data_IF_267229696626
#
_entry.id   IF_267229696626
#
_cell.length_a   1.000
_cell.length_b   1.000
_cell.length_c   1.000
_cell.angle_alpha   90.00
_cell.angle_beta   90.00
_cell.angle_gamma   90.00
#
_symmetry.space_group_name_H-M   'P 1'
#
loop_
_entity.id
_entity.type
_entity.pdbx_description
1 polymer ?
#
# COMPACT_ATOMS: atom_id res chain seq x y z
N UNK A 1 8.72 -0.13 24.83
CA UNK A 1 9.56 -0.25 25.32
C UNK A 1 10.10 1.50 26.00
N UNK A 2 9.20 2.35 25.44
CA UNK A 2 9.42 3.54 26.20
C UNK A 2 8.75 3.48 27.58
N UNK A 3 7.84 2.99 28.04
CA UNK A 3 6.80 2.98 29.03
C UNK A 3 8.11 1.93 29.87
N UNK A 4 8.56 0.59 29.65
CA UNK A 4 9.59 -0.07 30.30
C UNK A 4 11.05 0.42 30.78
N UNK A 5 11.11 1.53 30.01
CA UNK A 5 12.62 2.53 30.31
C UNK A 5 12.11 3.45 30.90
N UNK A 6 10.60 3.80 30.90
CA UNK A 6 10.49 5.16 32.12
C UNK A 6 10.13 4.43 33.48
N UNK A 7 9.83 3.39 33.54
CA UNK A 7 9.67 2.46 34.52
C UNK A 7 11.17 2.37 35.36
N UNK A 8 11.77 1.73 34.63
CA UNK A 8 13.36 1.39 34.95
C UNK A 8 14.03 2.73 35.53
N UNK A 9 14.02 3.94 34.75
CA UNK A 9 14.23 5.50 35.34
C UNK A 9 13.89 5.79 36.47
N UNK A 10 12.48 5.31 36.90
CA UNK A 10 11.34 5.61 37.85
C UNK A 10 12.31 4.82 39.06
N UNK A 11 12.80 3.81 39.03
CA UNK A 11 13.52 2.99 39.89
C UNK A 11 14.70 3.67 40.33
N UNK A 12 15.37 3.77 39.58
CA UNK A 12 16.87 4.72 39.68
C UNK A 12 16.90 5.81 40.68
N UNK A 13 17.91 6.31 41.97
CA UNK A 13 17.73 6.83 42.93
C UNK A 13 18.41 8.21 41.96
N UNK A 14 19.25 7.87 41.39
CA UNK A 14 20.34 8.93 40.59
C UNK A 14 20.32 8.69 39.48
N UNK A 15 20.64 10.03 38.79
CA UNK A 15 20.49 9.34 36.94
C UNK A 15 21.71 9.78 36.31
N UNK A 16 22.71 9.66 36.18
CA UNK A 16 23.87 10.16 35.23
C UNK A 16 23.35 10.19 34.04
N UNK A 17 24.50 11.23 33.45
CA UNK A 17 24.25 11.61 31.66
C UNK A 17 24.28 10.64 31.14
N UNK A 18 25.41 9.46 31.81
CA UNK A 18 25.92 8.33 30.88
C UNK A 18 24.50 7.64 31.16
N UNK A 19 24.04 7.53 31.98
CA UNK A 19 22.40 6.36 31.87
C UNK A 19 21.35 6.84 31.07
N UNK A 20 21.42 8.79 30.60
CA UNK A 20 20.37 9.38 29.75
C UNK A 20 20.94 8.51 28.36
N UNK A 21 22.38 8.79 27.94
CA UNK A 21 22.74 8.14 26.80
C UNK A 21 22.59 6.82 26.59
N UNK A 22 22.52 6.00 27.68
CA UNK A 22 23.02 4.14 27.20
C UNK A 22 21.13 4.08 27.39
N UNK A 23 19.96 5.16 28.03
CA UNK A 23 18.71 5.38 28.01
C UNK A 23 18.68 5.29 26.29
N UNK A 24 18.65 6.08 25.65
CA UNK A 24 18.96 6.36 24.45
C UNK A 24 19.25 5.18 23.14
N UNK A 25 20.51 4.91 23.90
CA UNK A 25 20.92 3.59 23.26
C UNK A 25 20.13 2.53 22.85
N UNK A 26 19.62 2.34 24.66
CA UNK A 26 19.02 0.82 24.34
C UNK A 26 17.38 0.97 23.88
N UNK A 27 16.91 2.35 23.78
CA UNK A 27 15.76 2.83 23.18
C UNK A 27 16.00 2.59 21.49
N UNK A 28 17.06 2.85 20.87
CA UNK A 28 16.77 2.62 19.33
C UNK A 28 17.61 0.51 19.52
N UNK A 29 18.19 -0.06 20.29
CA UNK A 29 18.28 -1.56 20.34
C UNK A 29 17.06 -1.92 20.19
N UNK A 30 16.10 -2.20 21.58
CA UNK A 30 15.21 -2.98 22.05
C UNK A 30 13.44 -2.48 20.96
N UNK A 31 14.30 -0.86 19.87
CA UNK A 31 13.01 -0.67 18.93
C UNK A 31 13.72 -2.11 17.55
N UNK A 32 14.78 -1.66 17.30
CA UNK A 32 15.33 -2.26 15.98
C UNK A 32 15.15 -3.85 16.26
N UNK A 33 15.93 -3.98 17.30
CA UNK A 33 15.61 -5.67 17.47
C UNK A 33 14.25 -5.69 17.35
N UNK A 34 13.09 -5.66 17.76
CA UNK A 34 11.99 -5.78 17.72
C UNK A 34 11.25 -6.47 16.77
N UNK A 35 11.85 -5.18 15.34
CA UNK A 35 11.61 -4.59 14.12
C UNK A 35 12.56 -6.37 13.14
N UNK A 36 13.00 -6.44 13.92
CA UNK A 36 14.15 -7.48 13.21
C UNK A 36 13.26 -8.89 13.38
N UNK A 37 13.49 -9.08 14.49
CA UNK A 37 12.61 -9.79 14.86
C UNK A 37 11.64 -10.11 14.39
N UNK A 38 10.50 -9.45 14.30
CA UNK A 38 9.08 -9.15 13.66
C UNK A 38 9.32 -9.69 11.71
N UNK A 39 10.12 -8.89 11.40
CA UNK A 39 10.55 -9.41 9.93
C UNK A 39 11.06 -10.72 9.69
N UNK A 40 11.61 -11.00 10.41
CA UNK A 40 12.12 -12.77 10.44
C UNK A 40 10.63 -13.68 10.30
N UNK A 41 10.38 -13.47 11.70
CA UNK A 41 9.15 -14.39 12.15
C UNK A 41 7.69 -14.24 11.03
N UNK A 42 7.82 -12.72 10.33
CA UNK A 42 6.73 -12.74 9.28
C UNK A 42 7.43 -13.32 8.02
N UNK A 43 8.65 -13.49 7.60
CA UNK A 43 9.54 -14.56 7.13
C UNK A 43 9.37 -15.94 6.61
N UNK A 44 9.28 -16.49 8.10
CA UNK A 44 8.95 -18.12 8.62
C UNK A 44 7.33 -18.01 8.12
N UNK A 45 6.51 -16.94 8.62
CA UNK A 45 5.40 -17.14 8.12
C UNK A 45 5.03 -17.31 6.61
N UNK A 46 5.34 -16.28 5.92
CA UNK A 46 4.89 -16.74 4.92
C UNK A 46 6.08 -18.05 3.77
N UNK A 47 6.77 -18.36 4.25
CA UNK A 47 7.79 -19.52 3.85
C UNK A 47 6.89 -21.25 4.41
N UNK A 48 6.35 -20.62 5.49
CA UNK A 48 5.38 -21.81 6.13
C UNK A 48 3.81 -22.28 5.44
N UNK A 49 3.44 -21.14 4.98
CA UNK A 49 2.24 -20.94 4.38
C UNK A 49 2.38 -21.41 2.76
N UNK A 50 3.56 -21.00 2.10
CA UNK A 50 4.01 -21.70 0.97
C UNK A 50 3.65 -23.23 1.08
N UNK A 51 3.95 -23.87 1.95
CA UNK A 51 3.60 -25.33 1.92
C UNK A 51 2.29 -25.93 2.08
N UNK A 52 1.39 -25.38 3.25
CA UNK A 52 -0.19 -25.36 3.82
C UNK A 52 -1.03 -25.49 2.41
N UNK A 53 -0.95 -26.11 1.29
CA UNK A 53 -1.39 -26.05 -0.06
C UNK A 53 -2.64 -27.04 0.61
N UNK A 54 -2.55 -28.34 1.10
CA UNK A 54 -3.39 -29.47 1.46
C UNK A 54 -4.23 -29.47 2.36
N UNK A 55 -4.28 -28.31 3.39
CA UNK A 55 -5.53 -28.23 4.33
C UNK A 55 -5.72 -26.13 4.35
N UNK A 56 -6.56 -26.03 3.53
CA UNK A 56 -6.83 -24.26 3.01
C UNK A 56 -7.49 -23.60 4.70
N UNK A 57 -7.72 -24.28 5.26
CA UNK A 57 -8.55 -24.34 6.81
C UNK A 57 -7.61 -23.35 8.13
N UNK A 58 -6.36 -23.77 7.70
CA UNK A 58 -5.28 -23.80 8.79
C UNK A 58 -4.67 -22.65 8.11
N UNK A 59 -4.44 -22.27 7.05
CA UNK A 59 -4.00 -20.81 6.39
C UNK A 59 -4.07 -19.32 7.70
N UNK A 60 -5.74 -19.11 8.14
CA UNK A 60 -5.73 -18.37 8.84
C UNK A 60 -5.22 -18.33 10.24
N UNK A 61 -5.01 -19.43 10.79
CA UNK A 61 -4.49 -20.12 12.36
C UNK A 61 -3.01 -19.73 11.87
N UNK A 62 -2.44 -19.92 11.30
CA UNK A 62 -0.95 -19.79 11.13
C UNK A 62 -0.72 -18.03 11.15
N UNK A 63 -1.45 -17.20 10.44
CA UNK A 63 -1.20 -15.74 10.42
C UNK A 63 -1.48 -15.52 11.68
N UNK A 64 -2.50 -15.77 12.60
CA UNK A 64 -2.58 -16.10 13.90
C UNK A 64 -1.35 -16.22 15.15
N UNK A 65 -1.06 -17.27 14.67
CA UNK A 65 -0.13 -17.91 15.69
C UNK A 65 1.35 -17.16 15.62
N UNK A 66 1.31 -16.61 14.10
CA UNK A 66 3.03 -16.46 13.81
C UNK A 66 3.05 -15.26 14.33
N UNK A 67 1.84 -14.33 14.40
CA UNK A 67 1.88 -12.65 14.50
C UNK A 67 2.19 -12.56 15.98
N UNK A 68 1.19 -13.34 16.80
CA UNK A 68 1.35 -13.47 18.62
C UNK A 68 2.60 -14.41 18.98
N UNK A 69 3.43 -15.12 18.27
CA UNK A 69 4.63 -15.50 18.53
C UNK A 69 5.40 -14.62 18.61
N UNK A 70 5.77 -13.50 17.47
CA UNK A 70 6.19 -12.77 16.96
C UNK A 70 6.44 -11.82 18.62
N UNK A 71 5.23 -11.51 18.77
CA UNK A 71 5.23 -10.76 19.96
C UNK A 71 6.19 -11.47 21.47
N UNK A 72 5.46 -12.69 21.52
CA UNK A 72 6.22 -13.69 22.85
C UNK A 72 7.92 -13.75 22.73
N UNK A 73 8.27 -13.67 21.36
CA UNK A 73 9.49 -14.46 21.05
C UNK A 73 10.28 -12.79 21.55
N UNK A 74 9.67 -12.01 21.07
CA UNK A 74 10.44 -10.66 21.31
C UNK A 74 10.01 -9.62 22.47
N UNK A 75 8.96 -10.02 23.57
CA UNK A 75 9.44 -9.90 24.98
C UNK A 75 10.18 -10.77 25.29
N UNK A 76 10.74 -12.46 24.94
CA UNK A 76 11.47 -13.27 25.46
C UNK A 76 12.97 -12.21 25.56
N UNK A 77 13.15 -11.69 24.93
CA UNK A 77 14.54 -11.21 24.61
C UNK A 77 14.81 -9.75 24.87
N UNK A 78 13.64 -9.40 25.98
CA UNK A 78 13.39 -8.11 26.23
C UNK A 78 13.67 -7.12 25.57
N UNK A 79 12.73 -7.29 24.23
CA UNK A 79 12.96 -6.39 23.06
C UNK A 79 11.63 -5.52 22.91
N UNK A 80 10.69 -5.11 21.71
CA UNK A 80 9.77 -4.36 21.86
C UNK A 80 8.93 -5.46 20.93
N UNK A 81 7.93 -6.03 21.69
CA UNK A 81 6.67 -6.96 21.31
C UNK A 81 5.67 -5.95 20.50
N UNK A 82 5.54 -5.12 20.67
CA UNK A 82 4.39 -4.30 19.72
C UNK A 82 5.39 -3.56 18.48
N UNK A 83 6.39 -3.70 18.75
CA UNK A 83 7.19 -3.44 17.30
C UNK A 83 7.34 -4.28 16.39
N UNK A 84 7.48 -5.84 17.20
CA UNK A 84 7.76 -7.17 16.43
C UNK A 84 6.58 -7.81 16.17
N UNK A 85 4.95 -7.77 16.51
CA UNK A 85 4.39 -7.55 15.81
C UNK A 85 3.46 -6.86 14.58
N UNK A 86 3.87 -5.67 14.93
CA UNK A 86 3.57 -4.95 13.54
C UNK A 86 4.35 -4.84 12.38
N UNK A 87 5.81 -5.59 12.46
CA UNK A 87 6.56 -5.26 11.58
C UNK A 87 6.34 -6.85 10.88
N UNK A 88 6.28 -7.82 11.48
CA UNK A 88 5.53 -9.54 11.12
C UNK A 88 4.47 -9.11 10.69
N UNK A 89 3.03 -8.28 10.80
CA UNK A 89 2.08 -7.76 10.16
C UNK A 89 2.30 -7.57 8.57
N UNK A 90 3.23 -6.43 8.85
CA UNK A 90 3.43 -5.74 7.44
C UNK A 90 4.53 -6.33 6.55
N UNK A 91 4.89 -7.81 6.90
CA UNK A 91 5.78 -8.32 5.98
C UNK A 91 4.77 -9.64 5.33
N UNK A 92 4.10 -9.75 6.64
CA UNK A 92 2.58 -10.80 6.44
C UNK A 92 1.87 -9.98 5.62
N UNK A 93 1.35 -9.24 5.25
CA UNK A 93 0.93 -8.37 4.55
C UNK A 93 1.08 -8.42 2.65
N UNK A 94 2.81 -8.43 2.94
CA UNK A 94 2.92 -8.34 1.79
C UNK A 94 3.50 -10.10 0.74
N UNK A 95 4.08 -10.87 1.87
CA UNK A 95 4.31 -12.10 1.13
C UNK A 95 2.98 -12.73 1.85
N UNK A 96 2.11 -12.81 2.70
CA UNK A 96 1.67 -14.18 3.10
C UNK A 96 0.14 -14.15 2.00
N UNK A 97 -0.29 -12.42 2.12
CA UNK A 97 -1.26 -12.25 0.99
C UNK A 97 -1.26 -13.01 -0.18
N UNK A 98 -0.32 -12.76 -1.09
CA UNK A 98 0.23 -13.52 -2.06
C UNK A 98 -0.35 -14.86 -2.30
N UNK A 99 -0.03 -16.06 -1.17
CA UNK A 99 0.26 -16.98 -0.86
C UNK A 99 -0.76 -17.66 -0.71
N UNK A 100 -1.95 -16.90 -0.14
CA UNK A 100 -2.68 -17.52 0.38
C UNK A 100 -4.54 -17.62 -0.62
N UNK A 101 -5.29 -18.12 -0.07
CA UNK A 101 -5.96 -18.41 -0.88
C UNK A 101 -7.13 -17.16 -0.71
N UNK A 102 -8.05 -16.23 -1.48
CA UNK A 102 -9.26 -15.44 -1.82
C UNK A 102 -10.05 -15.78 -1.14
N UNK A 103 -10.27 -16.88 -0.33
CA UNK A 103 -11.43 -17.41 0.81
C UNK A 103 -10.44 -16.89 1.84
N UNK A 104 -9.78 -17.56 2.35
CA UNK A 104 -8.77 -17.33 3.37
C UNK A 104 -8.36 -16.09 3.83
N UNK A 105 -8.15 -15.24 2.35
CA UNK A 105 -7.67 -13.78 2.48
C UNK A 105 -8.30 -12.91 3.62
N UNK A 106 -10.04 -13.47 3.08
CA UNK A 106 -11.42 -12.40 3.25
C UNK A 106 -11.67 -13.03 4.58
N UNK A 107 -11.57 -14.17 5.05
CA UNK A 107 -11.52 -14.61 6.08
C UNK A 107 -10.77 -13.96 7.13
N UNK A 108 -9.18 -13.87 7.03
CA UNK A 108 -8.81 -13.24 7.94
C UNK A 108 -8.99 -11.77 8.11
N UNK A 109 -9.60 -11.14 6.65
CA UNK A 109 -9.74 -9.84 7.23
C UNK A 109 -10.74 -9.12 7.42
N UNK A 110 -11.54 -10.16 7.62
CA UNK A 110 -13.21 -9.57 8.50
C UNK A 110 -12.78 -10.52 9.55
N UNK A 111 -11.96 -11.41 10.14
CA UNK A 111 -11.52 -11.50 11.46
C UNK A 111 -11.08 -10.16 12.40
N UNK A 112 -9.91 -10.33 11.72
CA UNK A 112 -8.88 -8.60 11.76
C UNK A 112 -10.00 -7.92 11.71
N UNK A 113 -10.64 -7.22 11.35
CA UNK A 113 -11.69 -6.36 11.19
C UNK A 113 -12.27 -6.22 12.71
N UNK A 114 -13.20 -7.50 12.44
CA UNK A 114 -14.16 -7.84 14.03
C UNK A 114 -13.44 -7.66 15.52
N UNK A 115 -11.91 -8.55 15.21
CA UNK A 115 -11.21 -8.21 16.60
C UNK A 115 -10.28 -6.88 16.59
N UNK A 116 -10.47 -6.31 15.92
CA UNK A 116 -10.10 -4.92 16.18
C UNK A 116 -11.19 -4.20 16.72
N UNK A 117 -12.20 -3.75 16.13
CA UNK A 117 -13.77 -3.61 16.16
C UNK A 117 -14.06 -3.92 17.56
N UNK A 118 -14.00 -5.02 18.19
CA UNK A 118 -14.32 -5.31 19.29
C UNK A 118 -13.35 -4.62 20.82
N UNK A 119 -12.41 -5.12 20.26
CA UNK A 119 -11.14 -4.43 21.44
C UNK A 119 -11.16 -2.75 21.35
N UNK A 120 -11.90 -2.08 20.48
CA UNK A 120 -11.93 -1.21 20.61
C UNK A 120 -13.09 -0.58 21.47
N UNK A 121 -14.11 -1.62 21.10
CA UNK A 121 -15.30 -1.37 22.18
C UNK A 121 -15.34 -1.64 23.03
N UNK A 122 -14.06 -2.49 23.81
CA UNK A 122 -13.90 -2.99 25.22
C UNK A 122 -13.17 -1.63 25.66
N UNK A 123 -12.09 -1.28 24.86
CA UNK A 123 -10.99 -0.23 25.78
C UNK A 123 -12.33 1.16 25.97
N UNK A 124 -13.13 1.57 24.94
CA UNK A 124 -14.02 2.66 25.12
C UNK A 124 -15.13 2.53 26.40
N UNK A 125 -15.41 1.42 27.01
CA UNK A 125 -16.32 0.49 27.94
C UNK A 125 -15.04 0.87 28.87
N UNK A 126 -14.18 -0.20 28.95
CA UNK A 126 -13.33 0.33 30.51
C UNK A 126 -12.86 1.75 30.62
N UNK A 127 -12.72 2.58 29.89
CA UNK A 127 -13.08 3.96 29.89
C UNK A 127 -13.85 5.11 30.52
N UNK A 128 -15.12 4.29 30.02
CA UNK A 128 -16.45 4.58 30.33
C UNK A 128 -16.37 4.15 32.07
N UNK A 129 -16.17 3.01 32.27
CA UNK A 129 -16.65 2.53 33.29
C UNK A 129 -14.91 2.88 34.65
N UNK A 130 -13.97 3.84 33.86
CA UNK A 130 -13.11 4.34 34.80
C UNK A 130 -13.61 5.86 35.24
N UNK A 131 -14.22 6.26 34.43
CA UNK A 131 -14.84 7.71 34.54
C UNK A 131 -16.03 7.82 35.54
N UNK A 132 -16.40 6.85 35.43
CA UNK A 132 -17.34 6.39 36.17
C UNK A 132 -17.51 6.21 38.01
N UNK A 133 -16.27 5.69 38.15
CA UNK A 133 -15.55 5.23 39.16
C UNK A 133 -14.88 6.48 40.48
N UNK A 134 -15.64 6.27 41.87
CA UNK A 134 -15.44 7.56 42.78
C UNK A 134 -13.77 7.75 43.25
N UNK A 135 -12.45 7.60 42.39
CA UNK A 135 -11.10 7.41 42.71
C UNK A 135 -10.83 8.46 41.77
N UNK A 136 -11.43 9.58 41.35
CA UNK A 136 -10.54 10.59 40.59
C UNK A 136 -10.06 11.62 41.72
N UNK A 137 -8.81 11.96 41.76
CA UNK A 137 -8.52 13.25 42.28
C UNK A 137 -8.12 14.33 41.34
N UNK A 138 -8.98 15.77 41.46
CA UNK A 138 -9.02 16.67 40.32
C UNK A 138 -8.73 17.79 40.68
N UNK A 139 -7.59 18.09 39.57
CA UNK A 139 -6.46 19.41 39.83
C UNK A 139 -7.34 20.03 38.25
N UNK A 140 -7.90 20.94 38.01
CA UNK A 140 -8.05 21.72 36.89
C UNK A 140 -7.26 22.29 35.94
N UNK A 141 -6.24 23.11 37.26
CA UNK A 141 -5.16 23.32 36.32
C UNK A 141 -3.79 22.61 35.83
N UNK A 142 -3.90 21.26 36.46
CA UNK A 142 -2.72 20.34 36.09
C UNK A 142 -3.41 19.57 34.73
N UNK A 143 -4.92 19.57 34.56
CA UNK A 143 -5.68 18.97 33.54
C UNK A 143 -5.31 19.68 32.30
N UNK A 144 -5.81 21.12 32.43
CA UNK A 144 -6.10 21.92 31.40
C UNK A 144 -4.57 22.22 30.97
N UNK A 145 -3.53 22.40 31.23
CA UNK A 145 -2.39 22.61 30.84
C UNK A 145 -1.53 21.56 30.33
N UNK A 146 -2.16 19.88 31.00
CA UNK A 146 -1.64 19.13 30.39
C UNK A 146 -2.22 18.86 28.74
N UNK A 147 -3.89 18.97 28.73
CA UNK A 147 -4.00 19.12 27.60
C UNK A 147 -3.77 20.07 26.64
N UNK A 148 -3.73 21.58 26.77
CA UNK A 148 -2.69 22.13 26.10
C UNK A 148 -0.75 21.99 25.58
N UNK A 149 -0.51 21.31 26.82
CA UNK A 149 1.26 20.82 26.04
C UNK A 149 1.03 19.69 25.09
N UNK A 150 -0.69 18.27 25.33
CA UNK A 150 -0.47 17.90 24.36
C UNK A 150 -0.50 18.12 23.63
N UNK A 151 -1.76 19.37 22.70
CA UNK A 151 -1.44 19.71 21.55
C UNK A 151 -0.98 20.54 20.42
N UNK A 152 -0.44 21.23 21.49
CA UNK A 152 1.27 22.07 21.31
C UNK A 152 2.46 20.92 20.85
N UNK A 153 2.71 19.90 21.99
CA UNK A 153 3.36 19.42 21.70
C UNK A 153 3.14 18.23 20.12
N UNK A 154 1.56 17.78 19.86
CA UNK A 154 1.31 16.94 18.83
C UNK A 154 1.95 18.29 17.68
N UNK A 155 1.11 19.28 17.64
CA UNK A 155 1.42 20.09 16.55
C UNK A 155 3.00 20.29 16.35
N UNK A 156 3.38 20.92 17.06
CA UNK A 156 4.90 20.51 16.98
C UNK A 156 5.85 19.51 16.12
N UNK A 157 5.47 18.54 16.58
CA UNK A 157 5.90 17.36 16.27
C UNK A 157 5.55 17.16 14.41
N UNK A 158 4.22 17.16 14.39
CA UNK A 158 3.91 16.70 12.96
C UNK A 158 4.44 18.20 12.14
N UNK A 159 4.90 19.32 12.48
CA UNK A 159 4.97 20.29 11.82
C UNK A 159 7.17 19.77 11.18
N UNK A 160 7.07 19.66 12.52
CA UNK A 160 8.99 19.15 12.08
C UNK A 160 8.86 17.73 11.73
N UNK A 161 8.32 16.90 11.69
CA UNK A 161 8.50 15.70 10.81
C UNK A 161 7.99 16.04 9.52
N UNK A 162 6.96 16.61 9.25
CA UNK A 162 6.42 16.86 8.05
C UNK A 162 7.38 17.83 7.05
N UNK A 163 8.14 18.82 7.82
CA UNK A 163 9.59 19.85 7.47
C UNK A 163 10.41 18.32 7.12
N UNK A 164 10.68 17.53 7.91
CA UNK A 164 12.21 17.16 7.14
C UNK A 164 11.55 15.63 6.35
N UNK A 165 10.27 15.78 5.90
CA UNK A 165 9.88 14.63 5.03
C UNK A 165 9.53 15.49 3.56
N UNK A 166 9.25 17.05 3.62
CA UNK A 166 9.33 18.07 2.70
C UNK A 166 10.37 17.90 1.78
N UNK A 167 11.72 17.54 2.63
CA UNK A 167 12.78 17.79 2.02
C UNK A 167 12.89 16.31 1.23
N UNK A 168 12.53 15.44 1.86
CA UNK A 168 12.41 14.00 0.93
C UNK A 168 11.77 14.08 -0.43
N UNK A 169 10.27 14.95 -0.34
CA UNK A 169 8.93 14.56 -0.90
C UNK A 169 9.91 15.16 -2.09
N UNK A 170 8.97 14.75 -3.28
CA UNK A 170 8.87 15.54 -4.86
C UNK A 170 7.66 16.74 -4.69
N UNK A 171 6.99 15.79 -4.31
CA UNK A 171 5.67 17.00 -3.69
C UNK A 171 5.46 17.03 -2.50
N UNK A 172 5.66 18.46 -2.41
CA UNK A 172 5.43 19.16 -0.95
C UNK A 172 3.92 19.03 -0.24
N UNK A 173 4.13 18.71 0.86
CA UNK A 173 2.34 19.16 1.76
C UNK A 173 2.38 20.57 2.32
N UNK A 174 1.34 20.64 1.79
CA UNK A 174 0.55 22.28 1.96
C UNK A 174 0.65 22.55 3.16
N UNK A 175 0.99 23.70 3.42
CA UNK A 175 0.40 23.77 5.15
C UNK A 175 -0.93 23.67 5.85
N UNK A 176 -2.08 23.69 4.76
CA UNK A 176 -3.37 23.45 5.13
C UNK A 176 -3.54 21.88 5.07
N UNK A 177 -2.15 20.56 4.66
CA UNK A 177 -2.21 19.38 4.51
C UNK A 177 -1.69 18.86 6.31
N UNK A 178 -0.39 19.50 6.50
CA UNK A 178 0.17 19.44 7.78
C UNK A 178 -0.65 20.05 8.75
N UNK A 179 -1.80 21.17 8.67
CA UNK A 179 -2.35 21.21 10.00
C UNK A 179 -3.65 20.53 10.18
N UNK A 180 -4.25 19.87 9.17
CA UNK A 180 -5.39 18.71 8.63
C UNK A 180 -4.50 17.54 9.77
N UNK A 181 -3.79 17.06 9.41
CA UNK A 181 -2.98 15.75 9.85
C UNK A 181 -2.52 15.79 11.65
N UNK A 182 -2.02 17.49 11.50
CA UNK A 182 -1.85 17.70 13.16
C UNK A 182 -3.62 17.26 13.59
N UNK A 183 -4.12 17.82 13.45
CA UNK A 183 -5.69 18.37 14.05
C UNK A 183 -6.22 16.90 14.17
N UNK A 184 -6.26 16.01 13.05
CA UNK A 184 -6.97 14.98 12.74
C UNK A 184 -5.91 13.95 13.77
N UNK A 185 -5.23 14.23 14.53
CA UNK A 185 -4.70 12.70 15.34
C UNK A 185 -5.46 12.63 16.67
N UNK A 186 -6.47 11.52 16.46
CA UNK A 186 -7.14 10.98 17.74
C UNK A 186 -6.41 10.64 18.95
N UNK A 187 -6.40 10.66 20.22
CA UNK A 187 -5.60 10.05 20.74
C UNK A 187 -6.48 8.50 21.35
N UNK A 188 -6.00 7.02 21.09
CA UNK A 188 -6.66 6.05 21.02
C UNK A 188 -6.23 5.80 22.72
N UNK A 189 -6.78 4.20 22.67
CA UNK A 189 -6.79 3.40 23.38
C UNK A 189 -5.72 3.07 24.23
N UNK A 190 -4.76 3.25 23.31
CA UNK A 190 -2.95 2.46 23.80
C UNK A 190 -2.75 3.55 24.95
N UNK A 191 -3.04 4.76 24.81
CA UNK A 191 -2.57 5.59 26.06
C UNK A 191 -3.26 5.38 27.80
N UNK A 192 -5.05 5.36 26.92
CA UNK A 192 -5.23 4.70 28.39
C UNK A 192 -5.09 3.36 29.14
N UNK A 193 -4.81 2.33 28.24
CA UNK A 193 -4.13 1.35 28.51
C UNK A 193 -2.82 1.33 29.35
N UNK A 194 -1.58 2.06 28.55
CA UNK A 194 -1.03 2.18 29.43
C UNK A 194 -0.68 3.34 30.63
N UNK A 195 -1.91 3.72 31.10
CA UNK A 195 -2.00 4.56 32.51
C UNK A 195 -2.43 3.39 33.18
N UNK A 196 -3.16 2.76 33.01
CA UNK A 196 -4.03 1.95 33.87
C UNK A 196 -3.19 0.89 34.17
N UNK A 197 -1.67 0.35 33.67
CA UNK A 197 -1.18 -0.51 34.16
C UNK A 197 0.15 0.24 34.94
N UNK A 198 -0.18 1.59 34.89
CA UNK A 198 1.07 1.98 35.89
C UNK A 198 1.22 1.57 37.19
N UNK A 199 2.34 1.22 37.59
CA UNK A 199 2.16 0.24 39.40
C UNK A 199 1.74 1.48 40.05
N UNK A 200 0.63 1.25 41.35
CA UNK A 200 0.61 2.13 42.24
C UNK A 200 1.53 2.57 42.90
N UNK A 201 2.31 1.15 43.06
CA UNK A 201 3.84 1.53 44.17
C UNK A 201 4.84 2.33 43.94
N UNK A 202 5.09 2.93 42.71
CA UNK A 202 5.76 4.23 42.46
C UNK A 202 5.78 5.62 42.14
N UNK A 203 3.80 5.42 41.78
CA UNK A 203 3.60 6.56 41.42
C UNK A 203 2.16 7.08 42.14
N UNK A 204 2.60 7.56 43.57
CA UNK A 204 1.40 8.06 44.81
C UNK A 204 0.44 8.71 43.99
N UNK A 205 0.50 9.24 42.89
CA UNK A 205 -0.27 10.27 42.05
C UNK A 205 -1.49 9.70 41.20
N UNK A 206 -0.70 8.13 40.43
CA UNK A 206 -1.34 7.81 39.58
C UNK A 206 -3.10 8.17 39.39
N UNK A 207 -4.01 8.50 40.29
CA UNK A 207 -5.33 9.40 39.89
C UNK A 207 -5.60 10.03 39.49
N UNK A 208 -4.49 11.44 39.73
CA UNK A 208 -4.41 12.63 38.95
C UNK A 208 -3.98 12.22 37.46
N UNK A 209 -3.42 11.38 36.95
CA UNK A 209 -3.13 10.91 35.78
C UNK A 209 -4.03 9.89 35.29
N UNK A 210 -4.81 9.27 35.44
CA UNK A 210 -5.73 8.60 35.05
C UNK A 210 -6.64 9.52 34.23
N UNK A 211 -7.38 10.61 35.19
CA UNK A 211 -8.30 11.76 35.03
C UNK A 211 -7.63 12.43 34.14
N UNK A 212 -6.53 12.71 34.39
CA UNK A 212 -5.95 14.24 33.03
C UNK A 212 -6.19 13.43 31.84
N UNK A 213 -5.90 11.81 31.66
CA UNK A 213 -5.69 11.32 30.36
C UNK A 213 -7.02 10.77 29.71
N UNK A 214 -7.83 10.64 30.70
CA UNK A 214 -9.63 10.60 30.50
C UNK A 214 -9.79 11.71 29.65
N UNK A 215 -9.55 13.16 30.32
CA UNK A 215 -10.46 14.00 30.04
C UNK A 215 -9.67 14.85 28.65
N UNK A 216 -7.89 13.97 28.68
CA UNK A 216 -7.48 14.59 26.81
C UNK A 216 -8.02 13.11 25.46
N UNK A 217 -8.66 12.54 26.57
CA UNK A 217 -9.23 11.20 25.60
C UNK A 217 -10.33 11.80 24.66
N UNK A 218 -11.14 12.26 26.10
CA UNK A 218 -12.63 12.31 25.53
C UNK A 218 -12.58 14.19 24.55
N UNK A 219 -11.48 14.62 25.25
CA UNK A 219 -11.33 16.32 24.57
C UNK A 219 -11.09 15.96 23.00
N UNK A 220 -10.18 15.16 22.86
CA UNK A 220 -9.72 14.50 21.27
C UNK A 220 -10.57 14.31 20.29
N UNK A 221 -11.23 12.72 21.30
CA UNK A 221 -12.19 11.55 20.65
C UNK A 221 -13.56 12.76 19.82
N UNK A 222 -13.96 13.23 21.35
CA UNK A 222 -15.72 14.23 20.70
C UNK A 222 -14.86 15.32 20.16
N UNK A 223 -14.34 16.31 20.70
CA UNK A 223 -14.37 17.64 19.83
C UNK A 223 -13.62 17.70 18.62
N UNK A 224 -12.35 17.25 18.57
CA UNK A 224 -11.34 16.98 17.29
C UNK A 224 -11.92 15.86 16.27
N UNK A 225 -13.12 15.17 16.88
CA UNK A 225 -13.39 13.63 16.26
C UNK A 225 -14.73 14.29 15.64
N UNK A 226 -15.80 14.99 16.09
CA UNK A 226 -16.82 15.35 15.55
C UNK A 226 -16.13 16.69 14.71
N UNK A 227 -15.25 17.74 14.71
CA UNK A 227 -14.76 18.41 14.34
C UNK A 227 -13.81 18.58 13.05
N UNK A 228 -13.67 17.52 12.71
CA UNK A 228 -12.23 17.22 11.65
C UNK A 228 -12.89 16.86 10.52
N UNK A 229 -14.58 16.58 10.35
CA UNK A 229 -15.30 16.38 9.27
C UNK A 229 -15.59 18.12 8.41
N UNK A 230 -16.13 19.26 9.31
CA UNK A 230 -16.44 20.19 9.11
C UNK A 230 -15.54 21.10 8.51
N UNK A 231 -14.31 20.29 9.53
CA UNK A 231 -12.57 21.26 9.26
C UNK A 231 -12.54 20.98 8.10
N UNK A 232 -11.75 19.74 7.72
CA UNK A 232 -11.96 19.03 6.18
C UNK A 232 -12.42 19.44 4.97
N UNK A 233 -13.67 20.29 4.73
CA UNK A 233 -14.63 20.43 4.17
C UNK A 233 -14.28 22.34 4.09
N UNK A 234 -14.34 22.76 5.23
CA UNK A 234 -13.91 24.26 5.30
C UNK A 234 -13.04 24.50 4.60
N UNK A 235 -11.48 23.93 4.87
CA UNK A 235 -10.27 24.02 4.48
C UNK A 235 -10.21 24.06 2.91
N UNK A 236 -10.85 23.64 2.23
CA UNK A 236 -11.31 22.85 1.13
C UNK A 236 -9.75 22.40 0.46
N UNK A 237 -9.11 21.75 1.17
CA UNK A 237 -8.29 20.83 0.87
C UNK A 237 -8.65 20.05 -0.47
N UNK A 238 -7.72 20.43 -1.47
CA UNK A 238 -7.96 20.23 -2.93
C UNK A 238 -7.55 18.26 -2.71
N UNK A 239 -8.79 17.77 -2.43
CA UNK A 239 -9.05 16.16 -2.53
C UNK A 239 -8.11 16.30 -3.81
N UNK A 240 -7.11 15.83 -4.08
CA UNK A 240 -6.05 15.28 -5.11
C UNK A 240 -7.47 14.98 -6.42
N UNK A 241 -7.61 15.84 -7.59
CA UNK A 241 -8.45 15.59 -8.01
C UNK A 241 -7.18 14.62 -9.30
N UNK A 242 -7.70 13.57 -9.19
CA UNK A 242 -6.89 12.40 -10.04
C UNK A 242 -7.54 12.90 -11.28
N UNK A 243 -7.21 14.47 -11.86
CA UNK A 243 -7.31 14.78 -13.42
C UNK A 243 -5.88 13.79 -13.59
N UNK A 244 -6.35 12.93 -14.14
CA UNK A 244 -4.97 11.59 -14.86
C UNK A 244 -4.73 12.12 -15.99
N UNK A 245 -3.41 13.27 -15.60
CA UNK A 245 -2.89 13.69 -16.39
C UNK A 245 -3.23 13.30 -18.16
N UNK A 246 -3.20 14.95 -18.22
CA UNK A 246 -3.29 14.37 -20.02
C UNK A 246 -2.60 12.88 -20.24
N UNK A 247 -2.62 12.17 -21.70
CA UNK A 247 -2.03 10.92 -22.12
C UNK A 247 -0.75 11.49 -22.31
N UNK A 248 -0.54 12.74 -23.10
CA UNK A 248 0.71 13.71 -23.57
C UNK A 248 1.60 13.94 -22.19
N UNK A 249 0.45 14.21 -20.95
CA UNK A 249 1.61 14.90 -20.07
C UNK A 249 2.35 13.30 -18.80
N UNK A 250 1.64 12.33 -19.38
CA UNK A 250 2.09 11.08 -18.74
C UNK A 250 3.21 10.26 -19.45
N UNK A 251 3.18 10.27 -21.20
CA UNK A 251 3.36 9.86 -22.01
C UNK A 251 5.34 10.57 -21.58
N UNK A 252 5.39 12.16 -21.20
CA UNK A 252 6.50 13.16 -21.21
C UNK A 252 6.98 12.71 -19.89
N UNK A 253 6.24 12.86 -18.89
CA UNK A 253 6.74 12.31 -17.38
C UNK A 253 7.92 10.96 -17.38
N UNK A 254 7.09 9.55 -17.78
CA UNK A 254 7.42 8.89 -18.15
C UNK A 254 8.88 8.65 -19.25
N UNK A 255 8.32 9.35 -20.24
CA UNK A 255 10.11 9.69 -20.86
C UNK A 255 11.21 10.31 -20.42
N UNK A 256 10.97 10.99 -19.37
CA UNK A 256 11.56 12.19 -18.96
C UNK A 256 12.14 11.08 -17.61
N UNK A 257 11.57 10.10 -17.00
CA UNK A 257 12.03 9.05 -16.01
C UNK A 257 12.55 7.89 -16.37
N UNK A 258 12.71 7.77 -17.77
CA UNK A 258 13.37 6.74 -18.60
C UNK A 258 14.80 7.39 -18.84
N UNK A 259 15.15 8.85 -18.99
CA UNK A 259 15.81 9.45 -19.46
C UNK A 259 17.09 9.87 -18.54
N UNK A 260 16.27 10.17 -17.13
CA UNK A 260 16.33 10.64 -15.85
C UNK A 260 17.56 8.68 -15.42
N UNK A 261 16.74 7.52 -15.59
CA UNK A 261 17.45 6.42 -15.11
C UNK A 261 18.49 6.03 -15.79
N UNK A 262 18.23 6.54 -17.28
CA UNK A 262 19.65 6.45 -18.17
C UNK A 262 20.71 7.31 -17.53
N UNK A 263 20.68 8.33 -17.84
CA UNK A 263 21.55 9.39 -17.02
C UNK A 263 21.74 9.08 -15.55
N UNK A 264 21.33 8.55 -14.45
CA UNK A 264 21.59 8.13 -13.44
C UNK A 264 22.83 6.94 -13.70
N UNK A 265 22.24 5.90 -14.37
CA UNK A 265 23.00 4.81 -14.91
C UNK A 265 24.59 5.09 -15.66
N UNK A 266 24.44 6.13 -16.67
CA UNK A 266 25.88 6.87 -16.77
C UNK A 266 26.81 7.65 -16.09
N UNK A 267 26.33 8.87 -15.30
CA UNK A 267 26.37 9.29 -14.52
C UNK A 267 27.18 9.19 -13.01
N UNK A 268 26.57 7.69 -12.93
CA UNK A 268 26.59 6.89 -11.37
C UNK A 268 25.99 7.89 -10.18
N UNK A 269 25.50 8.52 -10.68
CA UNK A 269 24.59 9.37 -9.19
C UNK A 269 23.23 8.37 -9.17
N UNK A 270 22.88 8.63 -7.32
CA UNK A 270 21.96 7.73 -6.93
C UNK A 270 20.64 8.69 -7.20
N UNK A 271 19.79 8.45 -8.02
CA UNK A 271 18.63 8.99 -8.04
C UNK A 271 17.50 8.90 -6.81
N UNK A 272 16.45 9.60 -6.27
CA UNK A 272 15.59 9.84 -5.42
C UNK A 272 14.90 8.33 -5.45
N UNK A 273 15.07 7.37 -6.40
CA UNK A 273 13.69 6.34 -6.39
C UNK A 273 15.20 5.40 -6.89
N UNK A 274 16.29 5.39 -6.98
CA UNK A 274 17.46 4.73 -6.52
C UNK A 274 17.22 3.54 -5.41
N UNK A 275 16.80 3.34 -4.47
CA UNK A 275 16.93 2.57 -3.67
C UNK A 275 15.94 1.84 -3.54
N UNK A 276 14.19 2.23 -3.68
CA UNK A 276 13.37 1.75 -3.89
C UNK A 276 13.26 0.75 -5.13
N UNK A 277 14.07 0.67 -6.09
CA UNK A 277 14.07 0.41 -7.62
C UNK A 277 15.18 -1.13 -7.17
N UNK A 278 16.52 -0.45 -6.71
CA UNK A 278 17.50 -2.13 -6.04
C UNK A 278 16.54 -2.77 -4.89
N UNK A 279 16.31 -2.05 -4.28
CA UNK A 279 14.87 -3.16 -3.24
C UNK A 279 14.11 -3.88 -4.02
N UNK A 280 13.34 -3.35 -4.90
CA UNK A 280 12.15 -4.30 -5.95
C UNK A 280 13.08 -5.16 -6.72
N UNK A 281 14.51 -4.73 -6.93
CA UNK A 281 15.00 -5.64 -8.35
C UNK A 281 15.12 -7.07 -6.77
N UNK A 282 15.88 -6.90 -5.72
CA UNK A 282 16.00 -7.76 -4.78
C UNK A 282 15.40 -8.14 -4.85
N UNK A 283 14.11 -7.57 -3.99
CA UNK A 283 12.72 -8.27 -3.67
C UNK A 283 12.37 -9.57 -4.80
N UNK A 284 12.04 -9.04 -6.41
CA UNK A 284 11.59 -9.99 -6.89
C UNK A 284 12.36 -10.85 -7.81
N UNK A 285 13.68 -10.88 -7.30
CA UNK A 285 14.78 -11.79 -7.98
C UNK A 285 14.59 -12.89 -6.39
N UNK A 286 14.90 -12.36 -5.28
CA UNK A 286 15.19 -13.57 -4.14
C UNK A 286 14.20 -13.59 -3.24
N UNK A 287 13.15 -12.59 -2.96
CA UNK A 287 12.21 -12.67 -1.56
C UNK A 287 11.41 -13.77 -2.54
N UNK A 288 10.72 -13.08 -3.44
CA UNK A 288 9.49 -13.13 -3.96
C UNK A 288 9.76 -14.79 -4.87
N UNK A 289 10.66 -15.29 -5.44
CA UNK A 289 11.38 -16.10 -5.84
C UNK A 289 11.11 -17.16 -4.24
N UNK A 290 11.51 -16.79 -3.00
CA UNK A 290 11.60 -18.02 -2.18
C UNK A 290 10.15 -17.89 -1.47
N UNK A 291 9.95 -17.52 -1.45
CA UNK A 291 8.78 -16.49 -0.29
C UNK A 291 7.08 -17.11 -0.71
N UNK A 292 7.20 -16.18 -2.43
CA UNK A 292 6.38 -16.44 -3.14
C UNK A 292 5.67 -17.98 -4.07
N UNK A 293 4.83 -18.62 -3.80
CA UNK A 293 4.36 -19.79 -4.52
C UNK A 293 4.04 -19.65 -5.89
N UNK A 294 5.28 -20.27 -6.53
CA UNK A 294 5.12 -20.35 -8.02
C UNK A 294 3.87 -20.47 -8.91
N UNK A 295 2.80 -20.52 -8.46
CA UNK A 295 1.01 -20.18 -8.78
C UNK A 295 0.91 -19.02 -8.94
N UNK A 296 0.89 -18.43 -10.37
CA UNK A 296 0.17 -17.74 -10.46
C UNK A 296 -1.50 -17.42 -10.25
N UNK A 297 -1.59 -16.12 -9.30
CA UNK A 297 -2.75 -15.95 -9.30
C UNK A 297 -3.46 -16.25 -10.71
N UNK A 298 -4.25 -16.90 -10.90
CA UNK A 298 -5.14 -16.82 -11.94
C UNK A 298 -5.58 -15.15 -12.69
N UNK A 299 -4.31 -14.36 -13.35
CA UNK A 299 -4.86 -13.16 -13.24
C UNK A 299 -5.63 -12.89 -14.83
N UNK A 300 -6.43 -12.39 -14.95
CA UNK A 300 -7.51 -12.89 -15.77
C UNK A 300 -7.14 -13.03 -17.63
N UNK A 301 -8.05 -13.68 -18.21
CA UNK A 301 -7.52 -13.81 -19.71
C UNK A 301 -6.89 -12.37 -20.25
N UNK A 302 -7.11 -10.93 -19.67
CA UNK A 302 -6.72 -10.02 -20.17
C UNK A 302 -5.22 -9.79 -20.00
N UNK A 303 -4.18 -10.64 -18.53
CA UNK A 303 -2.85 -10.33 -18.48
C UNK A 303 -2.34 -11.34 -19.62
N UNK A 304 -3.21 -12.34 -19.73
CA UNK A 304 -2.48 -13.60 -20.74
C UNK A 304 -2.83 -12.97 -22.26
N UNK A 305 -3.31 -11.73 -22.68
CA UNK A 305 -3.67 -11.26 -24.34
C UNK A 305 -2.87 -10.31 -24.03
N UNK A 306 -2.52 -9.10 -23.12
CA UNK A 306 -1.38 -8.48 -22.86
C UNK A 306 0.02 -8.55 -22.96
N UNK A 307 0.16 -10.07 -22.33
CA UNK A 307 1.35 -10.97 -22.68
C UNK A 307 2.28 -10.94 -24.04
N UNK A 308 1.18 -11.68 -24.29
CA UNK A 308 0.84 -12.26 -25.81
C UNK A 308 1.11 -10.96 -26.56
N UNK A 309 -0.08 -9.55 -26.77
CA UNK A 309 0.54 -8.67 -27.31
C UNK A 309 2.19 -8.13 -27.53
N UNK A 310 2.73 -7.67 -26.59
CA UNK A 310 3.85 -7.68 -26.18
C UNK A 310 4.49 -8.37 -26.70
N UNK A 311 4.69 -9.63 -26.37
CA UNK A 311 5.39 -10.32 -26.99
C UNK A 311 5.73 -10.39 -28.79
N UNK A 312 4.48 -10.20 -29.22
CA UNK A 312 4.26 -10.08 -30.46
C UNK A 312 4.78 -8.99 -30.88
N UNK A 313 4.50 -7.47 -30.21
CA UNK A 313 5.43 -6.72 -30.66
C UNK A 313 6.69 -6.42 -31.02
N UNK A 314 7.55 -7.38 -29.70
CA UNK A 314 9.05 -7.49 -29.38
C UNK A 314 9.29 -8.48 -31.27
N UNK A 315 8.54 -9.75 -31.21
CA UNK A 315 8.70 -10.37 -31.90
C UNK A 315 8.56 -9.40 -33.71
N UNK A 316 8.08 -8.85 -33.44
CA UNK A 316 7.60 -7.71 -34.76
C UNK A 316 8.99 -6.99 -34.75
N UNK A 317 9.32 -6.35 -33.68
CA UNK A 317 10.66 -5.34 -33.45
C UNK A 317 11.66 -6.38 -34.08
N UNK A 318 11.72 -7.38 -33.42
CA UNK A 318 13.19 -8.58 -33.73
C UNK A 318 13.41 -9.23 -34.88
N UNK A 319 12.07 -9.17 -35.55
CA UNK A 319 12.10 -9.64 -37.16
C UNK A 319 12.30 -8.31 -37.93
N UNK A 320 12.65 -7.14 -37.50
CA UNK A 320 12.51 -5.79 -38.63
C UNK A 320 11.22 -5.56 -39.44
N UNK A 321 10.29 -6.28 -38.55
CA UNK A 321 8.82 -5.82 -39.51
C UNK A 321 7.99 -4.79 -38.96
N UNK A 322 8.93 -3.40 -38.15
CA UNK A 322 8.28 -2.19 -37.96
C UNK A 322 8.48 -1.52 -39.05
N UNK A 323 8.83 -2.07 -40.23
CA UNK A 323 8.97 -1.27 -41.68
C UNK A 323 7.66 -1.73 -42.47
N UNK A 324 6.71 -2.39 -41.86
CA UNK A 324 6.04 -3.39 -42.51
C UNK A 324 4.62 -3.17 -41.76
N UNK A 325 4.28 -2.57 -40.65
CA UNK A 325 2.91 -2.02 -40.17
C UNK A 325 2.78 -1.31 -41.09
N UNK A 326 1.64 -1.35 -41.90
CA UNK A 326 1.23 0.18 -42.98
C UNK A 326 0.54 1.11 -41.53
N UNK A 327 2.10 2.13 -41.85
CA UNK A 327 1.32 3.68 -41.01
C UNK A 327 0.86 4.64 -41.68
N UNK A 328 -0.13 4.01 -43.03
CA UNK A 328 -1.28 4.89 -43.25
C UNK A 328 -2.32 3.87 -43.94
N UNK A 329 -3.23 4.00 -42.83
CA UNK A 329 -4.47 3.45 -43.57
C UNK A 329 -4.42 4.31 -45.16
N UNK A 330 -4.52 4.06 -46.29
CA UNK A 330 -4.61 4.81 -47.51
C UNK A 330 -5.12 6.10 -47.91
N UNK A 331 -4.20 7.18 -47.47
CA UNK A 331 -5.20 8.63 -47.92
C UNK A 331 -4.36 8.54 -49.39
N UNK A 332 -4.69 8.11 -50.00
CA UNK A 332 -4.47 8.26 -51.88
C UNK A 332 -5.46 7.61 -52.50
N UNK A 333 -6.72 7.49 -52.02
CA UNK A 333 -8.14 7.13 -53.03
C UNK A 333 -9.05 7.73 -52.06
N UNK A 334 -9.28 8.90 -51.72
CA UNK A 334 -10.59 9.54 -51.67
C UNK A 334 -10.49 10.44 -52.62
N UNK A 335 -11.37 10.88 -54.05
CA UNK A 335 -12.09 11.70 -54.31
C UNK A 335 -12.20 13.13 -53.67
N UNK A 336 -11.84 14.62 -53.63
CA UNK A 336 -12.48 15.76 -53.59
C UNK A 336 -13.95 15.56 -53.04
N UNK A 337 -14.11 15.28 -52.23
CA UNK A 337 -15.79 15.24 -51.44
C UNK A 337 -16.00 16.09 -50.19
N UNK A 338 -16.16 17.12 -50.10
CA UNK A 338 -16.63 17.64 -48.69
C UNK A 338 -16.73 17.00 -47.62
N UNK A 339 -15.88 17.49 -46.62
CA UNK A 339 -15.78 16.70 -45.40
C UNK A 339 -17.32 17.14 -44.43
N UNK A 340 -18.32 16.23 -43.86
CA UNK A 340 -19.21 16.37 -43.32
C UNK A 340 -18.92 16.58 -41.56
N UNK A 341 -18.96 17.55 -41.29
CA UNK A 341 -19.26 17.61 -39.21
C UNK A 341 -19.44 16.18 -38.87
N UNK A 342 -18.95 15.68 -38.21
CA UNK A 342 -19.37 14.36 -37.57
C UNK A 342 -20.80 14.89 -36.81
N UNK A 343 -21.69 14.09 -36.82
CA UNK A 343 -23.05 14.33 -35.73
C UNK A 343 -22.12 14.41 -34.25
N UNK A 344 -23.14 15.13 -33.25
CA UNK A 344 -22.42 15.31 -31.85
C UNK A 344 -23.42 13.37 -31.28
N UNK A 345 -24.38 12.86 -31.66
CA UNK A 345 -24.64 11.15 -31.22
C UNK A 345 -23.70 10.66 -31.18
N UNK A 346 -22.86 10.55 -32.88
CA UNK A 346 -21.48 9.73 -33.18
C UNK A 346 -20.37 10.29 -32.12
N UNK A 347 -20.52 11.24 -31.82
CA UNK A 347 -18.86 11.47 -31.04
C UNK A 347 -19.45 11.23 -29.62
N UNK A 348 -20.51 11.18 -29.21
CA UNK A 348 -21.34 10.50 -28.01
C UNK A 348 -20.55 8.91 -27.72
N UNK A 349 -21.42 8.08 -28.63
CA UNK A 349 -20.91 6.89 -28.94
C UNK A 349 -19.55 6.51 -28.75
N UNK A 350 -18.99 6.96 -29.58
CA UNK A 350 -17.29 6.87 -29.48
C UNK A 350 -16.90 7.17 -28.25
N UNK A 351 -16.91 8.76 -27.84
CA UNK A 351 -16.82 8.55 -26.23
C UNK A 351 -17.32 7.44 -25.58
N UNK A 352 -18.73 6.95 -25.60
CA UNK A 352 -18.82 5.79 -24.75
C UNK A 352 -17.87 4.47 -24.67
N UNK A 353 -18.11 4.10 -26.31
CA UNK A 353 -16.85 2.81 -26.84
C UNK A 353 -15.44 2.59 -26.17
N UNK A 354 -15.02 4.43 -26.37
CA UNK A 354 -13.96 4.55 -25.24
C UNK A 354 -13.78 4.43 -23.93
N UNK A 355 -14.86 4.70 -23.14
CA UNK A 355 -14.46 5.19 -21.69
C UNK A 355 -15.13 3.83 -21.41
N UNK A 356 -15.83 2.45 -22.06
CA UNK A 356 -16.50 1.40 -22.13
C UNK A 356 -15.11 0.48 -21.91
N UNK A 357 -14.25 0.54 -22.98
CA UNK A 357 -13.11 0.04 -23.48
C UNK A 357 -11.80 0.23 -22.64
N UNK A 358 -11.66 1.45 -22.07
CA UNK A 358 -10.47 2.10 -21.52
C UNK A 358 -10.68 1.86 -20.02
N UNK A 359 -11.66 1.88 -19.27
CA UNK A 359 -12.11 1.77 -17.70
C UNK A 359 -11.96 0.41 -17.49
N UNK A 360 -12.29 -0.43 -18.11
CA UNK A 360 -12.25 -2.07 -18.00
C UNK A 360 -10.61 -2.11 -17.68
N UNK A 361 -9.35 -2.14 -17.98
CA UNK A 361 -8.60 -2.31 -18.15
C UNK A 361 -7.58 -1.82 -17.49
N UNK A 362 -7.95 -1.15 -16.08
CA UNK A 362 -7.53 -0.27 -14.87
C UNK A 362 -7.52 -1.16 -13.71
N UNK A 363 -6.48 -2.60 -14.00
CA UNK A 363 -6.48 -3.48 -12.63
C UNK A 363 -4.93 -3.48 -12.68
N UNK A 364 -3.59 -2.94 -12.19
CA UNK A 364 -2.33 -2.75 -12.02
C UNK A 364 -1.36 -3.64 -12.90
N UNK A 365 -0.68 -2.80 -13.93
CA UNK A 365 -0.05 -3.54 -14.53
C UNK A 365 1.46 -3.33 -13.83
N UNK A 366 2.40 -4.67 -13.58
CA UNK A 366 3.52 -4.88 -12.97
C UNK A 366 4.68 -4.10 -14.13
N UNK A 367 5.41 -3.69 -13.76
CA UNK A 367 7.20 -3.06 -14.17
C UNK A 367 7.69 -4.50 -14.95
N UNK A 368 7.58 -4.44 -16.80
CA UNK A 368 8.11 -5.61 -17.21
C UNK A 368 9.54 -5.44 -17.35
N UNK A 369 10.41 -6.55 -17.58
CA UNK A 369 11.71 -6.63 -17.74
C UNK A 369 11.99 -8.14 -18.42
N UNK A 370 12.89 -7.60 -19.95
CA UNK A 370 13.35 -8.96 -21.24
C UNK A 370 13.46 -10.33 -20.40
N UNK A 371 14.15 -10.15 -18.96
CA UNK A 371 14.96 -11.49 -18.84
C UNK A 371 13.98 -12.33 -17.85
N UNK A 372 12.90 -12.11 -17.72
CA UNK A 372 11.93 -13.42 -16.97
C UNK A 372 10.85 -14.17 -17.91
N UNK A 373 11.53 -14.13 -18.96
CA UNK A 373 10.65 -15.04 -20.28
C UNK A 373 11.25 -16.52 -19.78
N UNK A 374 10.56 -17.23 -18.78
CA UNK A 374 10.71 -18.21 -19.00
C UNK A 374 9.80 -19.42 -19.68
N UNK A 375 10.38 -20.11 -20.94
CA UNK A 375 9.60 -20.71 -21.84
C UNK A 375 8.23 -21.95 -21.01
N UNK A 376 7.06 -21.68 -20.80
CA UNK A 376 6.32 -22.39 -20.63
C UNK A 376 5.27 -23.36 -21.63
N UNK A 377 5.36 -24.41 -21.34
CA UNK A 377 4.54 -25.68 -22.43
C UNK A 377 3.15 -25.04 -22.58
N UNK A 378 2.71 -24.13 -21.94
CA UNK A 378 1.22 -23.84 -21.95
C UNK A 378 1.01 -22.38 -23.03
N UNK A 379 2.35 -21.74 -23.63
CA UNK A 379 2.62 -21.04 -24.26
C UNK A 379 2.63 -21.80 -25.81
N UNK A 380 3.27 -22.90 -26.22
CA UNK A 380 2.93 -23.34 -27.44
C UNK A 380 2.01 -23.51 -27.43
N UNK A 381 1.03 -24.33 -27.19
CA UNK A 381 -0.44 -24.75 -26.94
C UNK A 381 -1.20 -23.27 -27.11
N UNK A 382 -1.13 -22.34 -26.34
CA UNK A 382 -1.43 -20.69 -27.05
C UNK A 382 -1.38 -20.61 -28.00
N UNK A 383 -0.01 -20.78 -28.57
CA UNK A 383 0.54 -19.83 -30.02
C UNK A 383 -0.13 -20.90 -31.09
N UNK A 384 -0.18 -21.90 -31.13
CA UNK A 384 -0.28 -22.73 -32.01
C UNK A 384 -2.68 -22.88 -31.73
N UNK A 385 -3.06 -22.62 -31.08
CA UNK A 385 -4.63 -22.16 -31.62
C UNK A 385 -4.85 -20.73 -31.28
N UNK A 386 -3.83 -20.04 -31.34
CA UNK A 386 -3.88 -18.36 -32.48
C UNK A 386 -3.85 -18.28 -34.03
N UNK A 387 -2.61 -19.16 -34.20
CA UNK A 387 -2.39 -19.65 -35.67
C UNK A 387 -3.34 -20.45 -36.15
N UNK A 388 -4.00 -21.31 -35.26
CA UNK A 388 -5.31 -21.75 -36.45
C UNK A 388 -6.65 -21.21 -36.64
N UNK A 389 -6.88 -19.65 -35.65
CA UNK A 389 -7.78 -19.18 -35.67
C UNK A 389 -7.45 -17.68 -36.77
N UNK A 390 -6.27 -17.90 -36.90
CA UNK A 390 -5.96 -16.49 -37.68
C UNK A 390 -6.08 -17.13 -39.22
N UNK A 391 -5.59 -18.86 -39.40
CA UNK A 391 -5.62 -19.18 -40.60
C UNK A 391 -7.07 -19.43 -40.93
N UNK A 392 -8.14 -20.18 -40.03
CA UNK A 392 -9.21 -20.13 -40.17
C UNK A 392 -9.91 -18.90 -40.68
N UNK A 393 -9.87 -17.58 -39.45
CA UNK A 393 -10.19 -15.80 -40.27
C UNK A 393 -9.79 -15.48 -41.64
N UNK A 394 -8.38 -16.08 -41.97
CA UNK A 394 -7.97 -15.67 -43.14
C UNK A 394 -8.73 -16.53 -44.26
N UNK A 395 -8.87 -18.11 -44.00
CA UNK A 395 -9.80 -18.77 -45.38
C UNK A 395 -11.16 -18.42 -45.10
N UNK A 396 -12.23 -17.50 -44.28
CA UNK A 396 -13.20 -16.94 -44.18
C UNK A 396 -13.13 -16.00 -44.72
N UNK A 397 -12.46 -15.07 -44.95
CA UNK A 397 -11.93 -13.56 -45.77
C UNK A 397 -11.82 -14.02 -47.20
N UNK A 398 -11.01 -15.12 -47.47
CA UNK A 398 -10.88 -15.93 -48.85
C UNK A 398 -12.16 -16.10 -49.61
N UNK A 399 -12.90 -16.82 -48.99
CA UNK A 399 -13.68 -17.23 -49.28
C UNK A 399 -14.98 -16.38 -49.28
N UNK A 400 -15.03 -14.94 -48.62
CA UNK A 400 -16.06 -13.89 -48.91
C UNK A 400 -15.96 -13.26 -50.26
N UNK A 401 -14.32 -13.19 -50.26
CA UNK A 401 -13.96 -12.49 -51.78
C UNK A 401 -13.61 -13.31 -52.79
N UNK A 402 -14.11 -14.58 -52.36
CA UNK A 402 -14.22 -15.55 -53.94
C UNK A 402 -15.97 -15.55 -54.20
N UNK A 403 -16.68 -15.25 -53.25
CA UNK A 403 -18.36 -15.34 -53.19
C UNK A 403 -18.45 -14.04 -53.55
N UNK A 404 -17.84 -13.21 -53.41
CA UNK A 404 -18.04 -11.31 -54.18
C UNK A 404 -18.13 -11.49 -55.68
N UNK A 405 -16.21 -12.35 -56.00
CA UNK A 405 -16.43 -12.38 -57.67
C UNK A 405 -16.99 -13.28 -58.79
N UNK A 406 -17.91 -13.37 -57.96
CA UNK A 406 -19.14 -14.63 -58.81
C UNK A 406 -20.20 -13.93 -58.96
N UNK A 407 -20.71 -13.24 -58.30
CA UNK A 407 -21.91 -12.45 -59.24
C UNK A 407 -21.25 -11.67 -60.48
N UNK A 408 -22.42 -12.07 -61.51
CA UNK A 408 -22.37 -11.72 -62.97
C UNK A 408 -23.54 -10.25 -63.14
N UNK A 409 -22.55 -9.20 -63.21
CA UNK A 409 -23.17 -7.80 -63.23
C UNK A 409 -24.68 -8.71 -64.68
N UNK A 410 -25.76 -8.86 -64.09
CA UNK A 410 -26.83 -8.66 -65.57
C UNK A 410 -27.12 -7.04 -65.50
N UNK A 411 -27.53 -6.66 -67.07
CA UNK A 411 -27.89 -5.41 -67.08
C UNK A 411 -29.61 -4.87 -66.43
#
# INVERSE_FOLDING_TARGET
>A
VLYNLFKSFCQMRTIKVIDIFAGIANFFIVGIGGVLIGILLGFVAAFTTRFTHKIRVIEPLFVFLYSYLSYITAELFHLSGIMAITACAMTMNKYVEENVSQKSYTTIKYFMKMLSSVSETLIFIFMGVSTVGKNHEWNWAFVSFTLLFCLIWRALGVFVLTQIINVFRTIPLTFKDQFIIAYGGLRGAICFSLVFLLPPAVFPRKKLFITAVIVVIFFTVFIQGITIRPLVEFLDVKRSNKKQPAVSEEIYNRFFDHVKTGIEDVCGHWGHNFWRDKFKKFDNKYLRRLLIRENQPKSSIVSLYKKLEIKHAIEMAESGMISKVPSSVSLSDYHEGKIKPLSPTEMENMREILTKNLYQIRHRTMSYNRHSLAADAGEKQAKEILIRRRHSLRESLRKTNSLSRERPVLA
#
